data_IF_730915817583
#
_entry.id   IF_730915817583
#
_cell.length_a   1.000
_cell.length_b   1.000
_cell.length_c   1.000
_cell.angle_alpha   90.00
_cell.angle_beta   90.00
_cell.angle_gamma   90.00
#
_symmetry.space_group_name_H-M   'P 1'
#
loop_
_entity.id
_entity.type
_entity.pdbx_description
1 polymer ?
#
# COMPACT_ATOMS: atom_id res chain seq x y z
N UNK A 1 -0.24 -42.27 -84.96
CA UNK A 1 -1.24 -42.45 -83.16
C UNK A 1 -2.21 -40.78 -83.11
N UNK A 2 -2.88 -41.41 -82.88
CA UNK A 2 -3.93 -40.46 -82.81
C UNK A 2 -4.03 -39.70 -81.38
N UNK A 3 -4.72 -38.75 -80.76
CA UNK A 3 -4.54 -38.74 -78.80
C UNK A 3 -5.78 -37.39 -78.79
N UNK A 4 -6.14 -37.96 -77.61
CA UNK A 4 -7.58 -36.95 -76.55
C UNK A 4 -6.83 -35.89 -76.59
N UNK A 5 -7.88 -34.70 -76.37
CA UNK A 5 -6.94 -33.85 -75.80
C UNK A 5 -7.16 -33.47 -74.54
N UNK A 6 -7.72 -33.62 -73.46
CA UNK A 6 -7.43 -33.41 -72.13
C UNK A 6 -5.75 -34.17 -71.58
N UNK A 7 -5.73 -35.49 -72.03
CA UNK A 7 -4.80 -35.97 -71.27
C UNK A 7 -4.23 -36.82 -71.82
N UNK A 8 -4.22 -36.68 -73.37
CA UNK A 8 -3.12 -37.04 -74.27
C UNK A 8 -3.09 -38.54 -74.30
N UNK A 9 -4.48 -39.47 -74.58
CA UNK A 9 -4.27 -40.86 -74.37
C UNK A 9 -4.12 -41.14 -75.68
N UNK A 10 -3.30 -42.39 -76.14
CA UNK A 10 -3.20 -43.03 -77.98
C UNK A 10 -3.82 -43.51 -78.24
N UNK A 11 -4.83 -43.24 -79.15
CA UNK A 11 -6.23 -43.66 -80.33
C UNK A 11 -5.10 -44.81 -81.21
N UNK A 12 -5.53 -45.75 -81.46
CA UNK A 12 -5.39 -46.61 -82.85
C UNK A 12 -5.64 -46.62 -83.62
N UNK A 13 -4.74 -46.35 -85.10
CA UNK A 13 -4.56 -45.60 -86.40
C UNK A 13 -5.40 -46.85 -87.34
N UNK A 14 -5.14 -46.29 -88.46
CA UNK A 14 -5.39 -47.12 -89.55
C UNK A 14 -5.03 -48.84 -90.07
N UNK A 15 -3.93 -48.93 -88.90
CA UNK A 15 -2.76 -49.85 -89.19
C UNK A 15 -3.15 -50.88 -88.27
N UNK A 16 -3.82 -50.57 -87.23
CA UNK A 16 -4.22 -51.70 -85.69
C UNK A 16 -5.43 -52.80 -86.19
N UNK A 17 -5.22 -53.86 -85.85
CA UNK A 17 -6.38 -55.08 -86.27
C UNK A 17 -7.42 -54.98 -85.33
N UNK A 18 -7.79 -53.97 -84.63
CA UNK A 18 -8.66 -53.73 -83.56
C UNK A 18 -9.53 -52.95 -83.90
N UNK A 19 -11.01 -53.30 -83.05
CA UNK A 19 -11.94 -52.37 -83.15
C UNK A 19 -11.89 -51.26 -83.17
N UNK A 20 -11.23 -50.30 -83.85
CA UNK A 20 -10.71 -48.82 -83.66
C UNK A 20 -11.87 -47.91 -83.30
N UNK A 21 -13.00 -48.17 -83.76
CA UNK A 21 -13.97 -47.18 -83.47
C UNK A 21 -14.80 -47.24 -82.31
N UNK A 22 -15.05 -48.40 -81.63
CA UNK A 22 -15.22 -48.41 -80.28
C UNK A 22 -14.01 -48.03 -79.30
N UNK A 23 -12.87 -48.31 -79.70
CA UNK A 23 -11.88 -48.33 -78.85
C UNK A 23 -11.52 -46.66 -78.58
N UNK A 24 -11.45 -45.79 -79.61
CA UNK A 24 -11.47 -44.52 -79.90
C UNK A 24 -12.14 -43.72 -79.56
N UNK A 25 -14.15 -44.55 -79.55
CA UNK A 25 -15.25 -43.89 -78.29
C UNK A 25 -14.89 -43.77 -76.80
N UNK A 26 -14.34 -45.21 -76.72
CA UNK A 26 -14.05 -44.93 -75.19
C UNK A 26 -12.69 -44.35 -74.82
N UNK A 27 -11.40 -44.21 -75.57
CA UNK A 27 -10.74 -43.29 -75.25
C UNK A 27 -10.88 -42.03 -75.31
N UNK A 28 -12.05 -41.56 -76.01
CA UNK A 28 -12.68 -40.01 -75.88
C UNK A 28 -13.46 -39.81 -75.00
N UNK A 29 -14.52 -40.68 -74.31
CA UNK A 29 -15.29 -40.86 -73.27
C UNK A 29 -14.35 -40.77 -71.43
N UNK A 30 -13.57 -41.60 -71.59
CA UNK A 30 -12.40 -41.77 -70.78
C UNK A 30 -11.98 -40.76 -70.25
N UNK A 31 -11.47 -40.04 -71.87
CA UNK A 31 -10.50 -38.44 -71.24
C UNK A 31 -11.45 -37.74 -70.82
N UNK A 32 -12.65 -37.38 -71.45
CA UNK A 32 -13.64 -36.38 -70.98
C UNK A 32 -13.87 -36.89 -69.64
N UNK A 33 -14.64 -37.96 -69.53
CA UNK A 33 -14.76 -38.53 -67.55
C UNK A 33 -13.88 -37.91 -66.75
N UNK A 34 -12.57 -38.28 -67.22
CA UNK A 34 -11.31 -37.69 -65.98
C UNK A 34 -11.13 -36.07 -66.12
N UNK A 35 -11.30 -35.44 -67.21
CA UNK A 35 -11.15 -34.44 -66.95
C UNK A 35 -12.38 -33.49 -66.31
N UNK A 36 -14.07 -34.18 -66.51
CA UNK A 36 -14.83 -33.87 -65.93
C UNK A 36 -14.40 -33.88 -64.14
N UNK A 37 -13.33 -34.84 -63.68
CA UNK A 37 -13.32 -35.41 -62.07
C UNK A 37 -12.33 -33.74 -61.59
N UNK A 38 -11.34 -33.63 -62.54
CA UNK A 38 -10.44 -32.62 -62.17
C UNK A 38 -11.23 -31.74 -62.20
N UNK A 39 -12.19 -31.18 -62.94
CA UNK A 39 -12.60 -29.66 -63.08
C UNK A 39 -13.44 -29.63 -61.81
N UNK A 40 -14.24 -31.21 -61.18
CA UNK A 40 -14.65 -30.75 -60.09
C UNK A 40 -14.26 -30.78 -58.95
N UNK A 41 -12.94 -31.50 -59.30
CA UNK A 41 -11.71 -31.09 -57.89
C UNK A 41 -11.17 -29.96 -57.20
N UNK A 42 -10.98 -29.04 -58.68
CA UNK A 42 -10.86 -27.89 -59.22
C UNK A 42 -11.61 -26.84 -58.15
N UNK A 43 -13.21 -27.22 -58.72
CA UNK A 43 -14.01 -26.28 -58.14
C UNK A 43 -14.09 -26.15 -57.01
N UNK A 44 -13.94 -27.21 -56.40
CA UNK A 44 -14.53 -27.50 -54.84
C UNK A 44 -13.41 -26.64 -53.87
N UNK A 45 -12.44 -26.62 -54.39
CA UNK A 45 -11.29 -25.62 -53.66
C UNK A 45 -11.36 -23.73 -54.28
N UNK A 46 -11.56 -24.11 -55.59
CA UNK A 46 -11.25 -22.28 -56.48
C UNK A 46 -12.55 -21.47 -56.63
N UNK A 47 -13.66 -22.18 -56.09
CA UNK A 47 -15.09 -21.93 -56.48
C UNK A 47 -16.00 -21.67 -54.88
N UNK A 48 -15.61 -22.25 -54.16
CA UNK A 48 -15.97 -22.35 -52.50
C UNK A 48 -16.08 -20.85 -51.93
N UNK A 49 -17.09 -21.48 -51.37
CA UNK A 49 -18.00 -19.62 -50.88
C UNK A 49 -16.92 -19.55 -49.29
N UNK A 50 -16.32 -18.38 -49.77
CA UNK A 50 -15.41 -17.81 -48.81
C UNK A 50 -16.01 -18.17 -47.10
N UNK A 51 -15.77 -18.32 -45.82
CA UNK A 51 -15.95 -18.01 -44.86
C UNK A 51 -14.92 -17.42 -43.78
N UNK A 52 -16.17 -16.11 -43.11
CA UNK A 52 -14.97 -15.57 -42.45
C UNK A 52 -15.06 -15.83 -41.19
N UNK A 53 -15.95 -16.85 -40.57
CA UNK A 53 -15.80 -17.26 -39.12
C UNK A 53 -15.64 -18.41 -39.20
N UNK A 54 -15.11 -19.26 -37.97
CA UNK A 54 -14.64 -20.77 -38.29
C UNK A 54 -15.50 -20.94 -37.23
N UNK A 55 -16.46 -22.08 -37.07
CA UNK A 55 -17.38 -23.01 -35.64
C UNK A 55 -15.92 -24.30 -35.60
N UNK A 56 -16.28 -24.35 -34.12
CA UNK A 56 -15.37 -25.15 -33.68
C UNK A 56 -15.85 -26.56 -34.30
N UNK A 57 -16.90 -27.00 -35.15
CA UNK A 57 -16.53 -28.38 -35.85
C UNK A 57 -16.25 -28.18 -36.87
N UNK A 58 -15.89 -27.26 -37.66
CA UNK A 58 -15.12 -27.25 -39.27
C UNK A 58 -13.88 -27.72 -38.85
N UNK A 59 -13.44 -28.45 -39.81
CA UNK A 59 -12.32 -29.57 -40.27
C UNK A 59 -11.52 -28.62 -40.97
N UNK A 60 -10.13 -28.99 -41.12
CA UNK A 60 -9.35 -28.61 -42.10
C UNK A 60 -8.56 -29.96 -41.98
N UNK A 61 -8.30 -30.06 -43.88
CA UNK A 61 -7.20 -31.82 -43.98
C UNK A 61 -5.75 -30.83 -43.51
N UNK A 62 -5.61 -32.33 -42.85
CA UNK A 62 -4.16 -32.32 -42.53
C UNK A 62 -3.12 -33.37 -42.91
N UNK A 63 -1.75 -33.78 -43.27
CA UNK A 63 -1.20 -34.98 -43.61
C UNK A 63 -0.56 -35.32 -42.26
N UNK A 64 -1.16 -36.48 -41.83
CA UNK A 64 -0.51 -37.19 -40.20
C UNK A 64 1.01 -37.78 -40.53
N UNK A 65 1.93 -36.97 -39.52
CA UNK A 65 3.46 -37.15 -40.13
C UNK A 65 3.55 -38.89 -39.09
N UNK A 66 3.08 -39.04 -38.10
CA UNK A 66 2.43 -40.37 -37.42
C UNK A 66 2.13 -41.24 -37.53
N UNK A 67 1.33 -41.15 -38.97
CA UNK A 67 0.76 -42.32 -39.62
C UNK A 67 1.28 -42.30 -40.86
N UNK A 68 2.32 -42.08 -41.43
CA UNK A 68 3.69 -42.06 -42.79
C UNK A 68 2.42 -40.98 -43.47
N UNK A 69 2.44 -39.74 -43.44
CA UNK A 69 1.51 -38.54 -43.72
C UNK A 69 0.45 -38.88 -44.75
N UNK A 70 -0.39 -39.84 -44.04
CA UNK A 70 -2.02 -40.39 -44.39
C UNK A 70 -3.00 -39.08 -43.86
N UNK A 71 -3.55 -38.59 -44.79
CA UNK A 71 -4.47 -37.64 -44.73
C UNK A 71 -5.46 -38.05 -43.81
N UNK A 72 -5.43 -36.77 -42.61
CA UNK A 72 -6.47 -36.61 -41.88
C UNK A 72 -7.52 -35.59 -41.77
N UNK A 73 -7.82 -35.51 -40.69
CA UNK A 73 -8.32 -34.05 -40.40
C UNK A 73 -8.58 -33.82 -39.43
N UNK A 74 -8.63 -31.68 -39.13
CA UNK A 74 -8.34 -31.62 -37.44
C UNK A 74 -9.48 -30.65 -37.27
N UNK A 75 -10.51 -30.44 -36.29
CA UNK A 75 -11.79 -29.57 -36.03
C UNK A 75 -10.71 -28.27 -35.58
N UNK A 76 -11.37 -26.73 -35.73
CA UNK A 76 -11.45 -26.02 -35.73
C UNK A 76 -10.79 -25.87 -33.72
N UNK A 77 -11.47 -26.48 -33.32
CA UNK A 77 -11.24 -26.69 -31.63
C UNK A 77 -10.38 -27.33 -31.09
N UNK A 78 -9.83 -28.42 -32.03
CA UNK A 78 -8.82 -29.18 -31.66
C UNK A 78 -7.69 -28.34 -32.01
N UNK A 79 -7.40 -27.93 -33.52
CA UNK A 79 -6.48 -26.72 -33.82
C UNK A 79 -6.17 -25.59 -32.74
N UNK A 80 -7.10 -24.89 -32.44
CA UNK A 80 -6.79 -23.41 -31.48
C UNK A 80 -6.72 -24.27 -29.89
N UNK A 81 -6.33 -25.56 -29.45
CA UNK A 81 -6.48 -25.99 -28.45
C UNK A 81 -4.92 -26.40 -28.55
N UNK A 82 -4.28 -27.05 -29.76
CA UNK A 82 -3.20 -27.11 -30.24
C UNK A 82 -2.15 -25.77 -30.01
N UNK A 83 -2.54 -25.21 -30.69
CA UNK A 83 -2.12 -23.89 -30.65
C UNK A 83 -2.10 -23.38 -29.42
N UNK A 84 -2.68 -22.86 -28.39
CA UNK A 84 -2.80 -22.49 -27.28
C UNK A 84 -1.83 -23.01 -26.62
N UNK A 85 -2.32 -24.36 -26.36
CA UNK A 85 -1.28 -25.19 -25.46
C UNK A 85 0.28 -24.88 -25.85
N UNK A 86 0.75 -25.10 -27.40
CA UNK A 86 2.51 -24.13 -27.53
C UNK A 86 2.31 -22.54 -27.05
N UNK A 87 1.27 -22.01 -27.41
CA UNK A 87 1.88 -20.70 -27.00
C UNK A 87 1.66 -20.19 -25.47
N UNK A 88 0.91 -20.84 -24.76
CA UNK A 88 0.91 -20.29 -23.33
C UNK A 88 1.89 -20.94 -23.05
N UNK A 89 3.43 -21.65 -23.50
CA UNK A 89 4.13 -21.50 -22.76
C UNK A 89 5.19 -20.73 -23.16
N UNK A 90 5.22 -19.72 -23.69
CA UNK A 90 5.63 -18.61 -24.25
C UNK A 90 5.32 -17.55 -23.71
N UNK A 91 3.46 -17.04 -24.19
CA UNK A 91 3.41 -16.14 -23.67
C UNK A 91 2.35 -16.23 -22.77
N UNK A 92 2.60 -15.45 -21.33
CA UNK A 92 1.24 -14.88 -20.05
C UNK A 92 0.18 -14.55 -20.57
N UNK A 93 -0.74 -15.21 -20.11
CA UNK A 93 -2.15 -14.88 -20.33
C UNK A 93 -2.51 -13.39 -20.11
N UNK A 94 -3.35 -12.86 -20.99
CA UNK A 94 -3.99 -11.46 -20.78
C UNK A 94 -4.15 -10.67 -19.38
N UNK A 95 -4.54 -11.81 -18.78
CA UNK A 95 -4.44 -11.24 -17.41
C UNK A 95 -3.77 -12.35 -16.11
N UNK A 96 -2.31 -12.26 -15.50
CA UNK A 96 -1.83 -12.24 -14.77
C UNK A 96 -0.91 -11.66 -13.98
N UNK A 97 -0.86 -11.94 -13.01
CA UNK A 97 0.11 -11.53 -11.39
C UNK A 97 1.52 -12.28 -11.53
N UNK A 98 1.95 -11.02 -10.48
CA UNK A 98 3.32 -11.63 -10.05
C UNK A 98 3.38 -11.15 -8.59
N UNK A 99 4.19 -12.43 -8.35
CA UNK A 99 4.54 -12.00 -6.69
C UNK A 99 5.54 -11.05 -6.11
N UNK A 100 5.97 -10.75 -5.54
CA UNK A 100 7.38 -9.88 -5.09
C UNK A 100 8.70 -10.30 -5.66
N UNK A 101 8.77 -11.93 -4.75
CA UNK A 101 9.75 -12.97 -5.21
C UNK A 101 10.10 -13.40 -6.77
N UNK A 102 8.97 -12.62 -7.69
CA UNK A 102 8.86 -13.11 -9.27
C UNK A 102 9.67 -11.45 -9.96
N UNK A 103 9.47 -10.78 -9.23
CA UNK A 103 10.08 -9.48 -9.64
C UNK A 103 11.72 -8.92 -9.75
N UNK A 104 12.37 -9.63 -10.37
CA UNK A 104 14.20 -9.29 -9.57
C UNK A 104 14.86 -8.16 -9.84
N UNK A 105 14.09 -6.89 -10.39
CA UNK A 105 14.43 -5.55 -9.97
C UNK A 105 13.48 -4.79 -8.64
N UNK A 106 13.21 -5.65 -8.07
CA UNK A 106 12.16 -5.18 -7.34
C UNK A 106 12.88 -4.55 -6.04
N UNK A 107 12.84 -3.44 -5.32
CA UNK A 107 13.77 -2.21 -4.73
C UNK A 107 13.99 -3.00 -3.04
N UNK A 108 14.95 -3.29 -2.76
CA UNK A 108 15.31 -3.98 -1.38
C UNK A 108 14.56 -3.24 -0.08
N UNK A 109 14.71 -1.62 -0.33
CA UNK A 109 14.08 -0.43 0.42
C UNK A 109 13.70 0.42 -0.31
N UNK A 110 11.53 1.26 0.30
CA UNK A 110 11.27 1.94 -0.25
C UNK A 110 11.26 3.00 0.59
N UNK A 111 12.58 3.59 1.17
CA UNK A 111 12.91 4.57 2.31
C UNK A 111 12.53 5.80 1.76
N UNK A 112 11.62 6.38 2.32
CA UNK A 112 10.77 7.46 1.88
C UNK A 112 12.01 8.72 2.07
N UNK A 113 12.04 9.77 1.63
CA UNK A 113 13.16 10.86 1.45
C UNK A 113 12.55 11.49 2.84
N UNK A 114 13.52 11.88 3.93
CA UNK A 114 12.96 13.08 4.76
C UNK A 114 11.51 13.46 5.29
N UNK A 115 10.97 12.65 6.33
CA UNK A 115 9.73 13.10 6.72
C UNK A 115 9.50 13.49 7.88
N UNK A 116 8.55 14.16 8.39
CA UNK A 116 8.66 14.51 9.65
C UNK A 116 6.69 14.02 10.09
N UNK A 117 6.74 13.91 11.41
CA UNK A 117 5.78 13.51 12.30
C UNK A 117 5.42 14.97 13.17
N UNK A 118 3.82 15.14 12.81
CA UNK A 118 3.09 16.53 13.72
C UNK A 118 3.51 15.50 15.59
N UNK A 119 3.02 16.21 16.42
CA UNK A 119 2.80 15.91 17.72
C UNK A 119 1.03 15.01 17.76
N UNK A 120 0.67 15.41 16.93
CA UNK A 120 -1.06 15.03 16.57
C UNK A 120 -0.64 13.43 16.34
N UNK A 121 0.25 12.96 15.73
CA UNK A 121 0.79 11.53 15.17
C UNK A 121 0.93 10.79 16.30
N UNK A 122 1.13 11.46 17.28
CA UNK A 122 1.94 10.37 18.58
C UNK A 122 1.03 10.79 19.70
N UNK A 123 -0.53 9.95 19.71
CA UNK A 123 -1.59 9.18 20.67
C UNK A 123 -1.04 9.60 21.67
N UNK A 124 -1.80 10.10 22.72
CA UNK A 124 -1.33 10.22 24.00
C UNK A 124 -0.24 11.59 24.73
N UNK A 125 0.54 12.23 23.62
CA UNK A 125 1.30 13.10 23.87
C UNK A 125 1.32 14.46 24.63
N UNK A 126 0.07 14.60 24.18
CA UNK A 126 -0.89 16.22 24.90
C UNK A 126 -0.79 15.62 26.11
N UNK A 127 -1.74 14.79 26.54
CA UNK A 127 -2.03 13.90 28.09
C UNK A 127 -0.93 13.88 28.80
N UNK A 128 0.03 13.40 27.91
CA UNK A 128 0.89 13.05 29.18
C UNK A 128 1.85 14.63 29.32
N UNK A 129 2.34 15.15 28.73
CA UNK A 129 2.60 16.47 28.84
C UNK A 129 2.15 17.19 29.99
N UNK A 130 0.06 17.30 29.56
CA UNK A 130 -0.61 18.05 30.48
C UNK A 130 -0.58 17.38 31.78
N UNK A 131 -0.21 16.06 31.90
CA UNK A 131 -0.59 15.65 33.21
C UNK A 131 1.12 15.60 34.48
N UNK A 132 1.94 16.76 33.60
CA UNK A 132 3.56 16.88 34.41
C UNK A 132 2.85 18.16 35.27
N UNK A 133 3.58 18.24 36.78
CA UNK A 133 3.62 18.88 37.53
C UNK A 133 3.96 19.91 36.68
N UNK A 134 3.47 21.41 37.00
CA UNK A 134 3.83 22.57 36.72
C UNK A 134 4.33 23.51 38.21
N UNK A 135 5.78 24.04 37.91
CA UNK A 135 6.28 24.44 39.14
C UNK A 135 6.18 26.15 38.70
N UNK A 136 5.62 27.04 39.82
CA UNK A 136 4.90 28.17 40.15
C UNK A 136 5.80 28.47 41.18
N UNK A 137 6.39 29.94 41.24
CA UNK A 137 7.11 30.40 42.16
C UNK A 137 6.36 31.65 42.17
N UNK A 138 6.63 32.20 43.78
CA UNK A 138 6.61 34.06 43.91
C UNK A 138 7.28 34.23 44.83
N UNK A 139 7.46 35.67 45.27
CA UNK A 139 8.07 36.30 46.13
C UNK A 139 7.34 37.43 47.08
N UNK A 140 7.36 37.54 48.45
CA UNK A 140 6.92 38.55 49.06
C UNK A 140 7.91 39.12 50.04
N UNK A 141 7.45 39.87 50.67
CA UNK A 141 7.76 40.62 51.90
C UNK A 141 7.24 40.40 53.38
N UNK A 142 7.99 40.02 54.35
CA UNK A 142 7.70 39.75 55.54
C UNK A 142 8.04 41.25 56.50
N UNK A 143 7.24 42.26 56.59
CA UNK A 143 7.50 43.47 57.34
C UNK A 143 7.60 43.05 58.96
N UNK A 144 8.30 44.32 59.29
CA UNK A 144 8.60 44.08 60.91
C UNK A 144 6.95 44.71 61.52
N UNK A 145 6.19 45.68 60.64
CA UNK A 145 5.03 46.50 61.19
C UNK A 145 3.70 45.25 60.57
N UNK A 146 4.00 44.20 59.42
CA UNK A 146 2.85 43.85 58.80
C UNK A 146 2.52 42.29 60.12
N UNK A 147 3.14 42.50 61.16
CA UNK A 147 2.95 41.04 62.24
C UNK A 147 1.26 41.53 62.67
N UNK A 148 0.21 40.36 63.35
CA UNK A 148 -0.66 40.55 63.84
C UNK A 148 -0.81 39.61 64.42
N UNK A 149 -1.28 39.50 65.31
CA UNK A 149 -1.50 38.42 67.05
C UNK A 149 -1.02 38.76 68.22
N UNK A 150 -0.69 38.14 69.04
CA UNK A 150 -0.07 38.18 70.21
C UNK A 150 1.27 37.89 70.30
N UNK A 151 1.82 37.81 71.70
CA UNK A 151 3.34 37.04 72.13
C UNK A 151 2.59 35.43 72.33
N UNK A 152 3.46 34.65 71.21
CA UNK A 152 3.47 33.45 71.15
C UNK A 152 2.51 32.85 69.67
N UNK A 153 1.76 34.20 69.30
CA UNK A 153 0.73 33.73 68.15
C UNK A 153 0.64 34.73 67.20
N UNK A 154 2.10 34.55 66.72
CA UNK A 154 2.30 35.71 65.35
C UNK A 154 2.05 35.24 64.38
N UNK A 155 1.07 36.02 63.56
CA UNK A 155 1.05 35.67 62.10
C UNK A 155 1.40 37.11 60.52
N UNK A 156 1.59 37.13 59.69
CA UNK A 156 1.50 37.75 58.49
C UNK A 156 1.79 36.48 57.42
N UNK A 157 0.47 37.36 56.39
CA UNK A 157 0.25 36.94 55.02
C UNK A 157 0.86 37.71 53.71
N UNK A 158 1.50 36.74 52.81
CA UNK A 158 1.96 37.39 51.80
C UNK A 158 0.53 37.10 50.74
N UNK A 159 0.91 37.81 49.86
CA UNK A 159 -0.36 37.85 48.89
C UNK A 159 0.20 37.11 47.44
N UNK A 160 -0.60 36.26 47.40
CA UNK A 160 0.05 35.21 46.06
C UNK A 160 -1.08 34.53 45.56
N UNK A 161 -1.30 35.71 44.35
CA UNK A 161 -2.86 36.05 43.76
C UNK A 161 -3.32 34.97 42.94
N UNK A 162 -2.48 33.72 42.82
CA UNK A 162 -2.79 32.37 41.81
C UNK A 162 -2.61 31.42 42.45
N UNK A 163 -2.62 31.45 44.17
CA UNK A 163 -2.27 30.24 45.45
C UNK A 163 -3.98 29.63 45.31
N UNK A 164 -4.01 28.36 45.14
CA UNK A 164 -5.21 28.08 45.82
C UNK A 164 -5.52 27.27 46.94
N UNK A 165 -6.40 27.41 47.97
CA UNK A 165 -6.27 26.45 49.51
C UNK A 165 -5.83 25.22 48.89
N UNK A 166 -6.03 24.48 48.33
CA UNK A 166 -5.37 22.94 47.82
C UNK A 166 -4.08 22.78 48.15
N UNK A 167 -3.07 23.87 47.39
CA UNK A 167 -1.64 23.81 47.16
C UNK A 167 -0.53 23.88 48.28
N UNK A 168 0.21 23.09 48.22
CA UNK A 168 1.50 23.16 49.36
C UNK A 168 2.41 23.83 49.42
N UNK A 169 2.50 25.13 49.53
CA UNK A 169 3.58 25.76 49.51
C UNK A 169 4.50 25.89 49.99
N UNK A 170 6.31 25.36 49.42
CA UNK A 170 7.39 25.54 50.30
C UNK A 170 8.04 27.38 50.20
N UNK A 171 8.09 27.65 51.85
CA UNK A 171 8.52 28.47 51.65
C UNK A 171 10.33 28.83 51.85
N UNK A 172 11.32 29.73 51.42
CA UNK A 172 12.61 30.16 52.16
C UNK A 172 12.48 31.05 51.66
N UNK A 173 13.96 31.76 52.98
CA UNK A 173 14.50 32.84 53.11
C UNK A 173 15.29 33.23 51.76
N UNK A 174 15.11 34.78 51.03
CA UNK A 174 15.61 34.94 49.62
C UNK A 174 16.54 36.18 50.81
N UNK A 175 16.73 36.57 51.69
CA UNK A 175 17.51 37.69 52.13
C UNK A 175 19.35 36.94 52.60
N UNK A 176 20.16 37.23 52.72
CA UNK A 176 21.06 37.12 53.02
C UNK A 176 21.75 37.77 54.44
N UNK A 177 21.34 38.48 55.09
CA UNK A 177 21.80 39.56 56.05
C UNK A 177 21.87 38.38 57.27
N UNK A 178 22.66 38.48 58.79
CA UNK A 178 22.26 37.87 59.58
C UNK A 178 20.95 38.05 60.34
N UNK A 179 20.63 39.12 60.61
CA UNK A 179 19.43 39.80 61.30
C UNK A 179 18.27 39.13 60.37
N UNK A 180 18.06 38.88 59.28
CA UNK A 180 17.15 38.26 58.09
C UNK A 180 17.11 36.69 58.17
N UNK A 181 18.20 36.40 58.73
CA UNK A 181 18.65 35.09 59.14
C UNK A 181 17.85 34.53 60.40
N UNK A 182 18.21 35.44 61.20
CA UNK A 182 17.81 34.99 62.61
C UNK A 182 16.35 35.32 63.06
N UNK A 183 15.82 36.81 61.98
CA UNK A 183 14.46 36.60 61.82
C UNK A 183 13.63 35.29 61.24
N UNK A 184 14.16 35.00 60.55
CA UNK A 184 13.63 33.65 59.77
C UNK A 184 13.57 32.60 60.56
N UNK A 185 14.60 32.28 61.30
CA UNK A 185 14.95 31.09 61.97
C UNK A 185 13.65 31.11 63.53
N UNK A 186 13.28 32.34 63.49
CA UNK A 186 12.12 32.39 64.57
C UNK A 186 10.82 31.86 63.66
N UNK A 187 10.36 32.04 62.72
CA UNK A 187 9.36 31.45 62.12
C UNK A 187 9.24 29.96 62.57
N UNK A 188 7.79 29.09 62.00
CA UNK A 188 7.46 27.67 61.91
C UNK A 188 8.06 27.05 60.50
N UNK A 189 8.39 26.24 61.21
CA UNK A 189 8.77 25.60 59.59
C UNK A 189 7.71 25.25 58.49
N UNK A 190 6.49 25.22 58.90
CA UNK A 190 5.40 25.38 58.10
C UNK A 190 4.43 26.52 57.45
N UNK A 191 4.25 26.28 56.66
CA UNK A 191 3.19 27.90 56.23
C UNK A 191 1.83 27.80 55.64
N UNK A 192 0.79 28.25 56.29
CA UNK A 192 -1.01 28.15 55.53
C UNK A 192 -0.81 28.61 54.50
N UNK A 193 -1.64 27.59 53.41
CA UNK A 193 -1.77 27.97 52.23
C UNK A 193 -3.43 27.90 52.42
N UNK A 194 -3.86 29.48 51.69
CA UNK A 194 -5.37 29.98 51.51
C UNK A 194 -5.14 30.54 49.81
N UNK A 195 -6.23 30.35 49.48
CA UNK A 195 -6.78 31.24 48.17
C UNK A 195 -6.08 32.39 48.46
N UNK A 196 -5.10 32.89 47.23
CA UNK A 196 -4.73 34.23 47.37
C UNK A 196 -3.59 34.60 48.27
N UNK A 197 -3.18 33.67 49.23
CA UNK A 197 -2.42 33.64 50.09
C UNK A 197 -1.17 32.93 50.71
N UNK A 198 0.07 33.17 51.24
CA UNK A 198 0.42 32.29 52.17
C UNK A 198 0.82 33.01 53.80
N UNK A 199 0.23 32.12 54.52
CA UNK A 199 0.46 32.38 55.76
C UNK A 199 1.95 31.76 56.62
N UNK A 200 2.86 32.79 56.91
CA UNK A 200 3.21 32.38 58.45
C UNK A 200 3.58 33.08 59.61
N UNK A 201 4.11 32.13 60.43
CA UNK A 201 3.68 31.64 61.86
C UNK A 201 5.22 32.05 62.13
N UNK A 202 4.63 32.53 64.06
CA UNK A 202 5.67 32.70 64.91
C UNK A 202 4.86 32.94 66.11
N UNK A 203 5.83 31.58 66.71
CA UNK A 203 5.05 31.14 68.06
C UNK A 203 6.24 31.42 69.13
N UNK A 204 7.17 33.17 68.78
CA UNK A 204 8.14 33.29 69.83
C UNK A 204 7.28 34.01 70.46
N UNK A 205 7.78 34.26 71.63
CA UNK A 205 7.45 35.62 72.60
C UNK A 205 7.53 37.46 71.89
N UNK A 206 8.57 37.39 71.33
CA UNK A 206 8.42 38.71 70.21
C UNK A 206 8.10 38.23 68.56
N UNK A 207 7.57 38.97 67.85
CA UNK A 207 7.65 39.13 67.09
C UNK A 207 8.80 39.39 65.84
N UNK A 208 9.14 38.74 65.02
CA UNK A 208 10.88 39.39 63.89
C UNK A 208 10.92 41.15 64.01
N UNK A 209 11.78 40.92 64.30
CA UNK A 209 12.70 42.69 64.15
C UNK A 209 13.43 43.00 63.41
N UNK A 210 13.39 41.96 62.33
CA UNK A 210 13.67 42.41 60.55
C UNK A 210 12.85 42.28 59.85
N UNK A 211 12.79 43.03 58.66
CA UNK A 211 12.10 42.50 57.28
C UNK A 211 13.02 41.88 56.53
N UNK A 212 12.22 40.76 55.75
CA UNK A 212 12.97 39.51 55.10
C UNK A 212 11.75 39.25 54.01
N UNK A 213 12.72 39.40 52.96
CA UNK A 213 12.05 39.06 51.14
C UNK A 213 11.98 37.52 51.50
N UNK A 214 11.12 36.51 51.01
CA UNK A 214 10.25 34.95 51.13
C UNK A 214 10.45 34.64 49.88
N UNK A 215 10.66 33.39 49.08
CA UNK A 215 10.91 32.93 48.17
C UNK A 215 9.35 32.31 48.52
N UNK A 216 8.30 31.86 47.61
CA UNK A 216 7.41 30.99 47.57
C UNK A 216 7.19 29.65 46.74
N UNK A 217 7.28 28.44 46.40
CA UNK A 217 7.49 27.20 45.22
C UNK A 217 6.11 26.50 45.88
N UNK A 218 5.81 26.30 44.69
CA UNK A 218 4.06 25.37 44.81
C UNK A 218 4.37 24.25 43.27
N UNK A 219 4.54 22.64 43.68
CA UNK A 219 4.00 22.49 42.88
C UNK A 219 2.93 21.67 41.93
N UNK A 220 2.36 21.95 41.30
CA UNK A 220 0.88 21.22 40.89
C UNK A 220 0.71 20.62 39.58
#
# INVERSE_FOLDING_TARGET
MRKTTNYQLNMPDGTDTVDIEILNANAAAIDAALKGLSDEKEAKLSGAAAKTTLADADALPLLDSAASSATKRITFANLITAMKAKLGTVYAALSHTHTRSQITDFPASMTPTAHTHGTGDVTGLSTALSAKAERKTATGTLSTTGWTGSAGNWSQAVTVSWMLAADVPKARLTGTTAAQMDAWDTLEPYVDSAAGKVTFYCKQTAKPSAAMSVGIEVIR
#
